data_IF_275438375046
#
_entry.id   IF_275438375046
#
_cell.length_a   1.000
_cell.length_b   1.000
_cell.length_c   1.000
_cell.angle_alpha   90.00
_cell.angle_beta   90.00
_cell.angle_gamma   90.00
#
_symmetry.space_group_name_H-M   'P 1'
#
loop_
_entity.id
_entity.type
_entity.pdbx_description
1 polymer ?
#
# COMPACT_ATOMS: atom_id res chain seq x y z
N UNK A 1 24.65 11.36 6.82
CA UNK A 1 25.23 10.00 7.29
C UNK A 1 26.18 9.28 6.13
N UNK A 2 26.88 8.89 6.47
CA UNK A 2 28.00 8.48 5.92
C UNK A 2 27.63 6.91 5.21
N UNK A 3 27.46 5.86 4.52
CA UNK A 3 27.01 4.57 4.24
C UNK A 3 27.66 3.45 5.51
N UNK A 4 29.12 3.57 5.68
CA UNK A 4 29.98 3.48 6.80
C UNK A 4 29.75 3.69 8.39
N UNK A 5 29.19 4.79 8.29
CA UNK A 5 28.49 5.45 9.56
C UNK A 5 27.28 4.83 9.82
N UNK A 6 26.59 4.73 8.98
CA UNK A 6 25.13 4.41 9.11
C UNK A 6 24.65 2.58 9.53
N UNK A 7 26.30 1.70 8.37
CA UNK A 7 26.47 0.32 8.88
C UNK A 7 26.56 0.05 9.68
N UNK A 8 27.68 0.70 10.62
CA UNK A 8 27.97 0.09 12.02
C UNK A 8 27.23 0.69 13.11
N UNK A 9 26.00 1.27 13.16
CA UNK A 9 25.52 1.27 13.76
C UNK A 9 25.16 0.17 14.32
N UNK A 10 24.77 -0.29 16.02
CA UNK A 10 24.69 -1.49 16.39
C UNK A 10 22.94 -1.61 15.85
N UNK A 11 22.05 -1.05 16.27
CA UNK A 11 20.88 -1.54 15.56
C UNK A 11 20.81 -2.17 13.56
N UNK A 12 21.52 -1.41 13.19
CA UNK A 12 21.49 -1.68 11.64
C UNK A 12 22.52 -2.74 11.29
N UNK A 13 23.62 -2.92 12.23
CA UNK A 13 24.53 -3.84 12.47
C UNK A 13 23.75 -4.98 12.80
N UNK A 14 22.97 -5.07 13.91
CA UNK A 14 22.15 -6.68 14.51
C UNK A 14 21.04 -6.66 13.72
N UNK A 15 20.24 -5.67 12.60
CA UNK A 15 19.36 -5.90 11.38
C UNK A 15 19.85 -7.15 10.12
N UNK A 16 21.41 -6.30 10.01
CA UNK A 16 22.08 -7.02 8.97
C UNK A 16 22.27 -8.67 8.72
N UNK A 17 22.98 -8.59 10.31
CA UNK A 17 22.62 -9.98 11.19
C UNK A 17 21.88 -10.78 10.93
N UNK A 18 21.01 -10.45 11.19
CA UNK A 18 19.21 -11.32 11.02
C UNK A 18 18.97 -11.11 9.91
N UNK A 19 19.08 -10.51 9.11
CA UNK A 19 18.31 -10.75 7.80
C UNK A 19 19.26 -11.57 6.75
N UNK A 20 20.52 -11.79 7.18
CA UNK A 20 21.56 -12.51 6.82
C UNK A 20 20.79 -14.27 6.99
N UNK A 21 20.95 -14.30 8.29
CA UNK A 21 19.98 -15.47 9.04
C UNK A 21 18.99 -16.27 7.84
N UNK A 22 18.21 -14.81 8.00
CA UNK A 22 16.80 -14.86 6.82
C UNK A 22 16.78 -15.39 5.82
N UNK A 23 17.87 -14.82 5.22
CA UNK A 23 18.51 -14.78 3.45
C UNK A 23 18.71 -16.55 3.30
N UNK A 24 19.27 -16.96 4.09
CA UNK A 24 20.30 -18.19 3.97
C UNK A 24 19.23 -19.12 4.35
N UNK A 25 17.99 -18.91 5.49
CA UNK A 25 17.26 -19.88 5.90
C UNK A 25 17.59 -20.27 7.13
N UNK A 26 18.73 -20.56 8.24
CA UNK A 26 19.24 -20.23 9.52
C UNK A 26 18.12 -20.01 10.33
N UNK A 27 17.54 -18.53 10.30
CA UNK A 27 16.57 -18.19 10.67
C UNK A 27 15.41 -17.94 10.09
N UNK A 28 14.07 -18.84 10.15
CA UNK A 28 13.09 -19.33 9.92
C UNK A 28 12.08 -18.01 9.98
N UNK A 29 11.40 -17.43 9.08
CA UNK A 29 9.96 -16.31 8.52
C UNK A 29 8.72 -17.15 9.38
N UNK A 30 8.76 -18.34 8.86
CA UNK A 30 7.44 -19.04 9.18
C UNK A 30 6.01 -17.91 8.56
N UNK A 31 6.03 -17.59 7.59
CA UNK A 31 5.20 -16.74 6.64
C UNK A 31 4.25 -17.16 6.97
N UNK A 32 2.96 -16.90 7.33
CA UNK A 32 2.07 -17.05 6.46
C UNK A 32 1.02 -16.57 5.30
N UNK A 33 1.02 -17.24 3.99
CA UNK A 33 0.74 -16.67 2.88
C UNK A 33 -0.57 -16.78 2.08
N UNK A 34 -1.18 -15.95 1.68
CA UNK A 34 -2.92 -16.12 0.73
C UNK A 34 -2.65 -15.22 -0.64
N UNK A 35 -2.32 -15.76 -1.72
CA UNK A 35 -2.61 -15.78 -2.96
C UNK A 35 -4.20 -15.27 -3.47
N UNK A 36 -4.20 -14.27 -4.37
CA UNK A 36 -5.67 -14.54 -4.78
C UNK A 36 -5.58 -15.15 -6.54
N UNK A 37 -6.54 -16.15 -6.72
CA UNK A 37 -6.97 -17.46 -7.58
C UNK A 37 -6.68 -16.72 -8.98
N UNK A 38 -7.38 -15.40 -9.01
CA UNK A 38 -7.83 -15.20 -10.37
C UNK A 38 -6.47 -14.32 -11.64
N UNK A 39 -5.37 -14.67 -10.68
CA UNK A 39 -4.04 -14.24 -11.92
C UNK A 39 -2.67 -15.28 -11.78
N UNK A 40 -3.12 -16.38 -11.19
CA UNK A 40 -1.82 -17.24 -11.61
C UNK A 40 -2.35 -18.44 -11.70
N UNK A 41 -1.23 -19.28 -12.82
CA UNK A 41 -1.37 -20.54 -13.49
C UNK A 41 -2.16 -21.97 -12.37
N UNK A 42 -2.55 -22.78 -13.10
CA UNK A 42 -3.05 -23.56 -12.49
C UNK A 42 -1.95 -24.30 -12.24
N UNK A 43 -0.77 -24.75 -12.91
CA UNK A 43 0.80 -25.16 -12.23
C UNK A 43 1.08 -24.46 -11.63
N UNK A 44 0.94 -23.26 -10.65
CA UNK A 44 1.09 -22.69 -9.89
C UNK A 44 0.33 -23.25 -8.35
N UNK A 45 -0.44 -23.14 -8.70
CA UNK A 45 -1.46 -23.66 -7.32
C UNK A 45 -1.24 -24.90 -7.45
N UNK A 46 -0.79 -26.29 -8.67
CA UNK A 46 -0.43 -27.02 -7.74
C UNK A 46 0.91 -27.28 -7.28
N UNK A 47 1.84 -26.59 -7.94
CA UNK A 47 2.96 -27.06 -7.41
C UNK A 47 2.99 -26.06 -5.37
N UNK A 48 2.09 -25.18 -5.47
CA UNK A 48 2.59 -24.10 -3.91
C UNK A 48 1.46 -24.01 -3.62
N UNK A 49 0.31 -24.34 -3.99
CA UNK A 49 -1.20 -23.71 -3.49
C UNK A 49 -1.33 -22.11 -3.69
N UNK A 50 -2.47 -21.51 -3.17
CA UNK A 50 -2.77 -20.31 -3.06
C UNK A 50 -2.74 -19.87 -1.54
N UNK A 51 -2.36 -20.83 -0.79
CA UNK A 51 -2.44 -20.41 1.05
C UNK A 51 -1.73 -21.22 1.56
N UNK A 52 -0.75 -20.84 2.53
CA UNK A 52 0.52 -21.84 3.22
C UNK A 52 1.03 -21.09 4.10
N UNK A 53 2.14 -21.85 4.43
CA UNK A 53 3.11 -21.30 4.87
C UNK A 53 4.69 -21.38 4.14
N UNK A 54 5.39 -20.05 4.32
CA UNK A 54 6.38 -19.95 3.65
C UNK A 54 7.38 -20.03 4.37
N UNK A 55 8.46 -21.13 5.36
CA UNK A 55 9.06 -21.24 6.31
C UNK A 55 10.81 -20.19 6.03
N UNK A 56 10.68 -20.09 4.76
CA UNK A 56 11.71 -19.31 4.56
C UNK A 56 11.56 -17.81 3.50
N UNK A 57 12.84 -17.25 3.14
CA UNK A 57 12.91 -16.07 2.19
C UNK A 57 12.79 -16.78 0.69
N UNK A 58 13.59 -17.91 1.03
CA UNK A 58 13.50 -18.30 -0.58
C UNK A 58 12.18 -19.01 -0.89
N UNK A 59 11.53 -19.52 -0.35
CA UNK A 59 10.00 -20.15 -0.62
C UNK A 59 9.22 -18.94 -0.67
N UNK A 60 9.29 -17.74 -0.66
CA UNK A 60 8.73 -16.36 -1.62
C UNK A 60 9.24 -16.28 -2.66
N UNK A 61 10.39 -16.44 -2.59
CA UNK A 61 10.79 -16.40 -3.98
C UNK A 61 10.37 -16.78 -5.01
N UNK A 62 10.55 -18.85 -4.88
CA UNK A 62 10.31 -19.65 -5.42
C UNK A 62 8.99 -19.41 -6.58
N UNK A 63 8.13 -19.11 -5.30
CA UNK A 63 6.24 -18.51 -5.49
C UNK A 63 6.38 -17.13 -6.09
N UNK A 64 7.29 -16.53 -6.70
CA UNK A 64 7.31 -15.06 -7.37
C UNK A 64 6.33 -15.35 -8.63
N UNK A 65 5.10 -14.50 -9.03
CA UNK A 65 4.40 -14.69 -9.72
C UNK A 65 3.74 -13.05 -9.63
N UNK A 66 3.99 -11.92 -11.17
CA UNK A 66 3.44 -11.03 -11.37
C UNK A 66 3.24 -10.89 -12.82
N UNK A 67 1.85 -10.08 -12.65
CA UNK A 67 1.29 -10.09 -14.05
C UNK A 67 1.20 -11.17 -15.36
N UNK A 68 1.05 -11.81 -14.71
CA UNK A 68 1.27 -13.30 -15.35
C UNK A 68 2.14 -13.58 -15.84
N UNK A 69 3.34 -13.67 -15.17
CA UNK A 69 4.48 -14.01 -15.87
C UNK A 69 5.64 -14.46 -14.66
N UNK A 70 6.30 -15.46 -14.69
CA UNK A 70 7.62 -15.95 -13.60
C UNK A 70 8.45 -14.88 -13.20
N UNK A 71 9.35 -14.75 -12.32
CA UNK A 71 10.10 -13.93 -12.07
C UNK A 71 11.67 -13.80 -13.56
N UNK A 72 11.74 -15.42 -14.13
CA UNK A 72 12.28 -14.94 -15.35
C UNK A 72 11.79 -14.33 -16.80
N UNK A 73 10.68 -14.61 -16.37
CA UNK A 73 10.12 -13.97 -18.26
C UNK A 73 9.95 -12.61 -17.53
N UNK A 74 9.93 -11.99 -16.39
CA UNK A 74 9.74 -10.61 -15.66
C UNK A 74 11.27 -10.15 -15.93
N UNK A 75 12.52 -10.69 -15.52
CA UNK A 75 14.18 -10.83 -15.28
C UNK A 75 13.87 -10.51 -16.99
N UNK A 76 14.08 -11.50 -18.00
CA UNK A 76 13.80 -10.83 -19.48
C UNK A 76 13.91 -9.65 -19.78
N UNK A 77 12.50 -9.58 -19.55
CA UNK A 77 11.80 -8.25 -19.62
C UNK A 77 12.90 -7.00 -19.28
N UNK A 78 12.87 -7.29 -18.18
CA UNK A 78 13.74 -5.60 -17.27
C UNK A 78 15.00 -5.92 -18.01
N UNK A 79 15.97 -6.96 -18.47
CA UNK A 79 17.28 -6.89 -19.08
C UNK A 79 17.01 -6.23 -20.29
N UNK A 80 15.66 -6.42 -21.52
CA UNK A 80 15.53 -5.20 -22.20
C UNK A 80 15.64 -3.94 -22.36
N UNK A 81 14.48 -3.73 -21.29
CA UNK A 81 14.55 -2.20 -20.68
C UNK A 81 15.92 -1.89 -20.14
N UNK A 82 16.14 -2.57 -19.16
CA UNK A 82 17.89 -1.65 -18.73
C UNK A 82 18.51 -1.73 -19.48
N UNK A 83 18.70 -2.45 -20.77
CA UNK A 83 19.73 -2.45 -22.02
C UNK A 83 19.34 -0.90 -22.92
N UNK A 84 18.24 -0.87 -22.79
CA UNK A 84 17.51 0.17 -24.16
C UNK A 84 18.07 1.23 -22.99
N UNK A 85 17.62 1.58 -21.93
CA UNK A 85 18.05 2.95 -20.70
C UNK A 85 19.41 3.22 -20.35
N UNK A 86 20.07 2.03 -20.45
CA UNK A 86 21.25 2.25 -20.01
C UNK A 86 22.40 2.70 -21.49
N UNK A 87 22.11 2.15 -22.76
CA UNK A 87 22.80 2.48 -23.73
C UNK A 87 22.16 3.62 -24.17
N UNK A 88 20.82 3.91 -24.21
CA UNK A 88 20.48 5.90 -24.44
C UNK A 88 21.47 6.71 -23.58
N UNK A 89 21.84 6.42 -22.50
CA UNK A 89 22.54 7.49 -21.27
C UNK A 89 24.47 6.86 -21.89
N UNK A 90 24.24 6.58 -22.31
CA UNK A 90 26.17 6.47 -22.99
C UNK A 90 26.63 7.37 -23.79
N UNK A 91 25.57 8.05 -24.64
CA UNK A 91 26.15 8.83 -26.19
C UNK A 91 26.46 9.92 -25.02
N UNK A 92 27.45 10.31 -25.86
CA UNK A 92 28.55 12.01 -25.67
C UNK A 92 26.80 12.97 -25.81
N UNK A 93 26.00 13.11 -26.42
CA UNK A 93 24.85 13.74 -26.32
C UNK A 93 23.47 12.95 -26.48
N UNK A 94 23.00 12.17 -25.56
CA UNK A 94 22.10 11.27 -25.58
C UNK A 94 20.54 11.82 -26.29
N UNK A 95 20.43 10.82 -26.89
CA UNK A 95 18.90 11.28 -27.39
C UNK A 95 17.81 11.11 -26.39
N UNK A 96 17.16 12.36 -26.23
CA UNK A 96 16.34 12.47 -25.26
C UNK A 96 14.80 11.74 -25.49
N UNK A 97 14.01 11.64 -26.66
CA UNK A 97 12.94 10.76 -27.36
C UNK A 97 13.70 9.15 -27.02
N UNK A 98 14.95 8.43 -27.17
CA UNK A 98 15.29 7.42 -26.72
C UNK A 98 15.26 7.27 -25.03
N UNK A 99 15.98 8.36 -24.01
CA UNK A 99 15.86 7.86 -22.58
C UNK A 99 14.86 7.95 -22.26
N UNK A 100 13.62 8.86 -22.82
CA UNK A 100 12.22 9.06 -22.30
C UNK A 100 11.35 7.36 -22.95
N UNK A 101 11.81 7.06 -23.85
CA UNK A 101 10.87 6.16 -24.36
C UNK A 101 11.48 4.37 -23.13
N UNK A 102 12.61 4.24 -23.01
CA UNK A 102 13.13 3.36 -22.20
C UNK A 102 12.33 3.63 -20.88
N UNK A 103 12.35 5.00 -20.48
CA UNK A 103 11.44 5.13 -19.04
C UNK A 103 9.89 5.10 -18.98
N UNK A 104 9.38 5.23 -20.28
CA UNK A 104 8.30 5.11 -21.06
C UNK A 104 7.48 3.53 -21.08
N UNK A 105 8.71 2.49 -21.25
CA UNK A 105 8.65 1.33 -21.24
C UNK A 105 8.83 0.65 -20.00
N UNK A 106 9.59 1.08 -19.43
CA UNK A 106 9.35 0.95 -17.63
C UNK A 106 8.65 1.19 -16.71
N UNK A 107 7.79 2.08 -16.82
CA UNK A 107 6.37 2.93 -16.30
C UNK A 107 4.98 2.06 -16.67
N UNK A 108 5.20 1.79 -17.81
CA UNK A 108 4.01 0.52 -18.67
C UNK A 108 4.40 -0.45 -18.00
N UNK A 109 5.44 -1.31 -18.43
CA UNK A 109 5.72 -2.06 -17.02
C UNK A 109 5.04 -2.40 -15.93
N UNK A 110 5.57 -1.48 -15.01
CA UNK A 110 6.11 -1.68 -13.60
C UNK A 110 4.85 -0.46 -12.95
N UNK A 111 3.99 -0.14 -13.17
CA UNK A 111 2.92 0.89 -13.04
C UNK A 111 1.65 0.72 -13.31
N UNK A 112 0.47 0.85 -12.47
CA UNK A 112 -1.19 0.88 -12.67
C UNK A 112 -1.08 2.50 -13.58
N UNK A 113 -2.00 2.27 -14.84
CA UNK A 113 -1.68 3.24 -15.88
C UNK A 113 -1.96 4.84 -15.63
N UNK A 114 -2.59 4.92 -14.45
CA UNK A 114 -2.70 6.39 -13.77
C UNK A 114 -1.37 6.86 -13.37
N UNK A 115 -0.47 5.92 -12.29
CA UNK A 115 0.49 6.35 -11.87
C UNK A 115 1.81 6.15 -13.13
N UNK A 116 1.70 5.63 -14.24
CA UNK A 116 2.45 5.20 -15.48
C UNK A 116 2.39 6.77 -16.01
N UNK A 117 1.30 7.00 -16.16
CA UNK A 117 0.77 8.60 -17.14
C UNK A 117 1.67 9.49 -16.74
N UNK A 118 1.41 9.87 -14.97
CA UNK A 118 1.78 10.81 -14.28
C UNK A 118 3.47 10.73 -14.39
N UNK A 119 4.00 9.88 -14.17
CA UNK A 119 5.72 9.83 -14.28
C UNK A 119 5.88 9.91 -15.74
N UNK A 120 5.25 9.38 -16.59
CA UNK A 120 5.71 9.78 -18.24
C UNK A 120 5.35 10.99 -18.52
N UNK A 121 4.15 11.34 -17.57
CA UNK A 121 4.01 13.31 -18.24
C UNK A 121 5.46 14.33 -17.60
N UNK A 122 5.93 13.72 -16.42
CA UNK A 122 6.64 14.52 -15.53
C UNK A 122 8.01 14.07 -16.62
N UNK A 123 8.59 12.87 -16.78
CA UNK A 123 9.77 12.28 -18.10
C UNK A 123 9.50 13.59 -19.22
N UNK A 124 8.92 12.99 -19.65
CA UNK A 124 8.13 14.16 -21.24
C UNK A 124 8.42 15.90 -20.76
N UNK A 125 8.30 16.02 -19.66
CA UNK A 125 8.03 17.31 -19.43
C UNK A 125 9.96 18.20 -18.86
N UNK A 126 10.47 17.20 -18.80
CA UNK A 126 12.21 17.40 -18.23
C UNK A 126 12.74 17.63 -19.91
N UNK A 127 12.11 17.00 -20.81
CA UNK A 127 13.22 16.84 -22.32
C UNK A 127 14.50 16.83 -22.36
N UNK A 128 15.30 17.79 -23.32
CA UNK A 128 16.89 17.12 -22.94
C UNK A 128 17.34 16.86 -21.89
N UNK A 129 16.71 17.45 -20.84
CA UNK A 129 17.55 17.39 -18.78
C UNK A 129 17.12 15.99 -18.60
N UNK A 130 16.23 15.51 -19.21
CA UNK A 130 15.97 14.33 -18.34
C UNK A 130 17.25 13.41 -18.08
N UNK A 131 18.13 13.25 -18.94
CA UNK A 131 19.25 12.52 -18.97
C UNK A 131 20.28 12.88 -17.74
N UNK A 132 20.39 14.23 -17.64
CA UNK A 132 21.39 14.77 -16.78
C UNK A 132 20.54 14.28 -15.70
N UNK A 133 19.21 14.86 -15.30
CA UNK A 133 18.03 14.36 -14.30
C UNK A 133 18.35 13.17 -13.11
N UNK A 134 19.10 11.64 -14.77
CA UNK A 134 18.94 10.58 -13.60
C UNK A 134 20.15 10.48 -13.84
N UNK A 135 21.17 10.77 -14.43
CA UNK A 135 22.49 10.61 -14.19
C UNK A 135 23.45 11.03 -12.84
N UNK A 136 22.46 12.82 -12.42
CA UNK A 136 22.44 13.15 -11.18
C UNK A 136 22.03 11.65 -10.30
N UNK A 137 21.39 11.55 -10.39
CA UNK A 137 19.74 10.30 -9.63
C UNK A 137 21.16 8.92 -9.40
N UNK A 138 21.72 8.85 -10.18
CA UNK A 138 22.65 7.51 -10.36
C UNK A 138 23.68 8.08 -9.25
N UNK A 139 24.29 8.87 -10.00
CA UNK A 139 25.26 9.17 -9.29
C UNK A 139 25.07 9.35 -7.52
N UNK A 140 24.27 9.94 -6.93
CA UNK A 140 23.80 10.25 -5.88
C UNK A 140 23.46 9.08 -5.38
N UNK A 141 22.67 7.81 -5.74
CA UNK A 141 22.58 6.57 -5.04
C UNK A 141 23.71 6.14 -5.20
N UNK A 142 24.65 5.90 -5.57
CA UNK A 142 25.70 5.12 -6.27
C UNK A 142 26.94 6.07 -5.37
N UNK A 143 26.93 6.62 -4.54
CA UNK A 143 27.64 7.67 -3.62
C UNK A 143 27.70 7.09 -2.42
N UNK A 144 28.59 6.78 -1.07
CA UNK A 144 28.93 6.77 -0.17
C UNK A 144 28.39 7.42 0.56
N UNK A 145 28.84 8.64 0.44
CA UNK A 145 27.72 9.92 1.24
C UNK A 145 26.63 9.98 0.83
N UNK A 146 25.72 10.62 1.78
CA UNK A 146 24.48 10.63 2.06
C UNK A 146 24.09 12.15 0.83
N UNK A 147 23.51 11.73 -0.53
CA UNK A 147 23.74 13.00 -1.55
C UNK A 147 21.95 13.03 -1.21
N UNK A 148 21.33 13.61 -0.35
CA UNK A 148 20.36 13.81 -0.03
C UNK A 148 20.35 15.55 -0.78
N UNK A 149 21.30 16.30 -0.23
CA UNK A 149 21.52 17.39 -1.30
C UNK A 149 21.42 17.89 -3.19
N UNK A 150 21.50 16.42 -3.54
CA UNK A 150 21.54 16.19 -4.89
C UNK A 150 20.34 15.85 -5.15
N UNK A 151 19.00 15.60 -4.43
CA UNK A 151 18.04 14.96 -4.78
C UNK A 151 16.63 16.58 -5.40
N UNK A 152 17.15 18.30 -5.07
CA UNK A 152 16.42 18.94 -5.59
C UNK A 152 16.10 18.89 -6.88
N UNK A 153 15.13 18.64 -7.39
CA UNK A 153 14.49 18.32 -8.94
C UNK A 153 14.73 16.71 -9.49
N UNK A 154 15.43 16.05 -8.80
CA UNK A 154 15.49 14.41 -9.01
C UNK A 154 13.99 13.98 -8.66
N UNK A 155 12.92 13.27 -9.61
CA UNK A 155 11.98 12.52 -9.33
C UNK A 155 12.65 11.39 -8.41
N UNK A 156 12.32 10.92 -7.23
CA UNK A 156 11.88 9.88 -7.15
C UNK A 156 10.27 9.33 -6.05
N UNK A 157 10.05 8.16 -6.73
CA UNK A 157 9.06 8.00 -5.92
C UNK A 157 9.14 6.09 -6.44
N UNK A 158 7.82 5.14 -6.09
CA UNK A 158 7.66 3.78 -6.24
C UNK A 158 7.95 3.39 -8.09
N UNK A 159 7.75 4.84 -8.84
CA UNK A 159 8.56 4.85 -10.36
C UNK A 159 9.62 4.20 -10.61
N UNK A 160 10.08 5.59 -10.26
CA UNK A 160 11.70 6.20 -10.20
C UNK A 160 12.38 4.91 -9.25
N UNK A 161 11.94 4.57 -8.37
CA UNK A 161 13.05 3.52 -7.87
C UNK A 161 13.04 2.26 -8.36
N UNK A 162 12.48 2.45 -9.74
CA UNK A 162 12.79 1.01 -11.04
C UNK A 162 13.58 1.78 -11.85
N UNK A 163 13.46 2.71 -12.14
CA UNK A 163 14.16 3.41 -13.21
C UNK A 163 15.68 3.69 -12.55
N UNK A 164 16.22 3.82 -11.25
CA UNK A 164 17.11 3.77 -10.92
C UNK A 164 17.80 2.28 -10.71
N UNK A 165 16.64 1.12 -9.59
CA UNK A 165 17.19 -0.27 -9.92
C UNK A 165 17.69 -0.68 -11.22
N UNK A 166 17.44 -0.22 -12.53
CA UNK A 166 17.92 -0.64 -14.16
C UNK A 166 18.83 -0.02 -14.11
N UNK A 167 19.62 1.45 -13.83
CA UNK A 167 20.56 2.38 -13.86
C UNK A 167 21.86 2.07 -12.74
N UNK A 168 21.14 1.65 -11.52
CA UNK A 168 22.01 1.19 -10.40
C UNK A 168 22.86 0.02 -10.37
N UNK A 169 23.83 -0.35 -10.10
CA UNK A 169 23.99 -2.31 -10.10
C UNK A 169 23.71 -2.72 -8.73
N UNK A 170 23.54 -1.73 -7.47
CA UNK A 170 23.19 -2.35 -6.09
C UNK A 170 21.92 -1.77 -5.66
N UNK A 171 21.07 -1.64 -6.59
CA UNK A 171 20.02 -1.02 -6.11
C UNK A 171 18.15 -1.26 -6.51
N UNK A 172 17.59 -1.75 -5.57
CA UNK A 172 16.27 -2.42 -5.18
C UNK A 172 15.12 -1.62 -5.80
N UNK A 173 14.14 -2.11 -6.53
CA UNK A 173 12.95 -1.89 -6.65
C UNK A 173 12.32 -1.23 -5.46
N UNK A 174 12.50 -0.30 -4.88
CA UNK A 174 11.43 -0.13 -3.20
C UNK A 174 10.16 0.44 -3.99
N UNK A 175 9.19 -0.64 -3.94
CA UNK A 175 7.88 0.12 -4.19
C UNK A 175 6.84 -0.16 -2.63
N UNK A 176 6.04 -0.03 -2.83
CA UNK A 176 5.10 -0.87 -1.60
C UNK A 176 5.21 -1.77 -1.38
N UNK A 177 5.10 -3.05 -1.83
CA UNK A 177 5.26 -4.18 -1.24
C UNK A 177 6.80 -4.14 -0.51
N UNK A 178 7.53 -4.00 -1.14
CA UNK A 178 8.77 -4.00 -0.47
C UNK A 178 9.49 -3.51 0.51
N UNK A 179 8.79 -2.08 0.57
CA UNK A 179 9.02 -1.43 1.60
C UNK A 179 8.09 -1.76 2.83
N UNK A 180 6.74 -2.28 2.70
CA UNK A 180 6.09 -3.22 3.67
C UNK A 180 6.63 -4.43 4.43
N UNK A 181 7.41 -5.13 3.48
CA UNK A 181 8.14 -6.47 3.59
C UNK A 181 8.86 -5.77 4.86
N UNK A 182 9.47 -4.90 4.34
CA UNK A 182 11.15 -4.57 5.03
C UNK A 182 10.78 -4.31 6.49
N UNK A 183 9.72 -3.26 6.73
CA UNK A 183 9.31 -2.71 8.11
C UNK A 183 8.21 -4.10 8.58
N UNK A 184 8.44 -4.96 8.06
CA UNK A 184 7.73 -6.06 8.82
C UNK A 184 8.93 -7.04 9.54
N UNK A 185 9.63 -7.00 8.31
CA UNK A 185 11.06 -7.99 8.87
C UNK A 185 11.74 -7.14 9.74
N UNK A 186 11.95 -5.88 10.03
CA UNK A 186 12.54 -4.89 11.00
C UNK A 186 11.39 -5.56 12.32
N UNK A 187 10.43 -5.77 12.28
CA UNK A 187 9.12 -5.71 13.43
C UNK A 187 9.58 -7.38 14.00
N UNK A 188 9.76 -8.21 13.43
CA UNK A 188 10.20 -9.40 13.60
C UNK A 188 11.63 -9.42 14.45
N UNK A 189 12.76 -9.13 13.92
CA UNK A 189 13.31 -8.59 14.08
C UNK A 189 13.36 -8.30 15.76
N UNK A 190 12.96 -6.84 15.85
CA UNK A 190 12.79 -5.74 16.99
C UNK A 190 12.17 -6.88 18.25
N UNK A 191 11.04 -7.49 17.74
CA UNK A 191 10.54 -8.55 18.55
C UNK A 191 11.39 -9.58 19.07
N UNK A 192 11.94 -10.20 17.95
CA UNK A 192 12.82 -11.34 18.71
C UNK A 192 14.13 -11.24 19.16
N UNK A 193 14.40 -9.46 19.52
CA UNK A 193 15.22 -9.02 20.74
C UNK A 193 15.00 -8.93 21.41
N UNK A 194 13.96 -8.58 22.07
CA UNK A 194 13.19 -7.91 23.23
C UNK A 194 13.14 -6.73 23.31
N UNK A 195 12.97 -6.09 22.42
CA UNK A 195 12.94 -4.53 22.45
C UNK A 195 11.45 -3.92 22.37
N UNK A 196 11.67 -2.88 23.09
CA UNK A 196 11.02 -2.12 23.48
C UNK A 196 10.91 -0.78 23.67
N UNK A 197 9.75 0.35 23.29
CA UNK A 197 9.42 1.47 23.04
C UNK A 197 9.43 1.68 21.06
N UNK A 198 9.70 2.82 20.92
CA UNK A 198 9.69 3.02 19.28
C UNK A 198 10.67 2.37 18.74
N UNK A 199 10.63 2.14 17.46
CA UNK A 199 11.52 1.84 16.52
C UNK A 199 12.58 2.54 15.98
N UNK A 200 13.82 2.24 16.66
CA UNK A 200 14.94 3.02 15.75
C UNK A 200 15.43 3.90 14.89
N UNK A 201 15.26 5.02 15.02
CA UNK A 201 15.47 6.34 13.73
C UNK A 201 16.11 5.18 12.52
N UNK A 202 17.29 4.69 12.97
CA UNK A 202 18.17 4.04 11.90
C UNK A 202 17.19 2.88 11.20
N UNK A 203 16.28 2.50 11.85
CA UNK A 203 15.44 1.23 11.54
C UNK A 203 13.97 1.33 11.18
N UNK A 204 14.33 2.90 11.07
CA UNK A 204 12.45 3.54 10.72
C UNK A 204 12.27 3.23 9.53
N UNK A 205 12.20 2.09 8.39
CA UNK A 205 11.44 2.31 6.84
C UNK A 205 10.39 2.69 6.85
N UNK A 206 9.94 3.69 5.61
CA UNK A 206 8.82 3.93 5.45
C UNK A 206 8.13 2.83 4.78
N UNK A 207 6.65 2.79 4.38
CA UNK A 207 6.02 1.90 3.75
C UNK A 207 4.84 2.13 3.08
N UNK A 208 4.39 1.95 1.50
CA UNK A 208 2.79 2.61 0.84
C UNK A 208 1.93 1.50 0.88
N UNK A 209 0.73 2.22 1.35
CA UNK A 209 -0.35 1.33 0.71
C UNK A 209 -0.55 0.96 -0.88
N UNK A 210 -1.26 -0.19 -0.67
CA UNK A 210 -1.51 -0.76 -2.60
C UNK A 210 -2.95 0.17 -2.90
N UNK A 211 -3.03 0.15 -3.88
CA UNK A 211 -4.46 0.44 -4.57
C UNK A 211 -5.43 -0.62 -4.33
N UNK A 212 -5.03 -1.90 -3.85
CA UNK A 212 -5.35 -3.46 -3.66
C UNK A 212 -5.87 -2.94 -2.19
N UNK A 213 -6.89 -4.13 -2.33
CA UNK A 213 -7.49 -4.48 -1.00
C UNK A 213 -6.55 -5.38 0.16
N UNK A 214 -5.51 -5.58 -0.38
CA UNK A 214 -4.41 -7.06 0.22
C UNK A 214 -4.05 -5.48 2.00
N UNK A 215 -3.98 -6.45 2.67
CA UNK A 215 -3.21 -5.60 3.79
C UNK A 215 -1.98 -5.73 3.73
N UNK A 216 -1.72 -4.32 3.93
CA UNK A 216 -0.05 -4.13 3.71
C UNK A 216 0.85 -3.29 5.28
N UNK A 217 0.02 -3.14 5.94
CA UNK A 217 0.47 -2.65 6.91
C UNK A 217 1.06 -3.00 8.02
N UNK A 218 3.01 -2.85 7.84
CA UNK A 218 3.64 -3.68 8.88
C UNK A 218 3.64 -3.20 10.81
N UNK A 219 2.73 -2.02 10.87
CA UNK A 219 2.28 -2.26 12.06
C UNK A 219 2.30 -3.19 13.12
N UNK A 220 2.33 -3.36 14.15
CA UNK A 220 1.97 -4.81 15.49
C UNK A 220 2.96 -4.71 15.97
N UNK A 221 2.83 -5.81 17.39
CA UNK A 221 3.86 -5.87 18.56
C UNK A 221 4.36 -4.77 19.48
N UNK A 222 3.48 -3.53 19.66
CA UNK A 222 3.81 -2.16 19.59
C UNK A 222 4.26 -1.48 19.05
N UNK A 223 5.28 -1.04 17.69
CA UNK A 223 5.69 -0.86 16.65
C UNK A 223 4.81 -0.26 15.47
N UNK A 224 4.82 1.30 15.48
CA UNK A 224 4.37 1.54 14.39
C UNK A 224 5.16 2.17 13.16
N UNK A 225 4.94 2.29 12.08
CA UNK A 225 5.82 2.17 10.78
C UNK A 225 4.68 3.32 10.03
N UNK A 226 5.15 4.93 9.90
CA UNK A 226 5.05 5.58 9.14
C UNK A 226 4.98 5.09 7.51
N UNK A 227 4.05 6.06 7.04
CA UNK A 227 3.72 5.46 5.17
C UNK A 227 4.30 6.17 5.07
N UNK A 228 5.03 5.96 3.10
CA UNK A 228 5.13 7.13 2.27
C UNK A 228 3.84 7.96 2.10
N UNK A 229 4.08 9.55 2.24
CA UNK A 229 3.02 10.05 1.83
C UNK A 229 2.86 10.93 0.37
N UNK A 230 2.38 10.28 -0.34
CA UNK A 230 2.52 10.51 -1.83
C UNK A 230 2.31 12.20 -2.09
N UNK A 231 2.78 12.91 -2.70
CA UNK A 231 2.29 14.24 -2.65
C UNK A 231 2.78 15.48 -2.19
N UNK A 232 3.40 15.27 -1.25
CA UNK A 232 3.82 16.43 -0.04
C UNK A 232 4.88 16.81 -0.68
N UNK A 233 5.60 17.82 -0.51
CA UNK A 233 7.12 18.60 -0.48
C UNK A 233 8.05 17.51 0.40
N UNK A 234 9.15 17.11 -0.41
CA UNK A 234 10.11 16.46 1.10
C UNK A 234 9.47 15.28 0.59
N UNK A 235 8.79 14.94 -0.41
CA UNK A 235 8.13 13.23 -0.57
C UNK A 235 9.34 12.38 -1.59
N UNK A 236 9.89 12.96 -2.46
CA UNK A 236 11.17 12.25 -2.60
C UNK A 236 12.49 12.06 -1.92
N UNK A 237 12.40 13.01 -1.34
CA UNK A 237 13.78 13.31 -0.33
C UNK A 237 13.47 11.61 1.04
N UNK A 238 12.27 11.60 1.20
CA UNK A 238 12.02 10.55 1.83
C UNK A 238 12.08 9.29 1.14
N UNK A 239 11.86 9.03 0.04
CA UNK A 239 11.57 7.80 -0.87
C UNK A 239 13.45 7.48 -1.24
N UNK A 240 13.93 8.74 -1.18
CA UNK A 240 16.13 8.33 -1.70
C UNK A 240 16.14 7.91 -0.14
N UNK A 241 15.87 8.37 0.80
CA UNK A 241 16.84 7.92 2.04
C UNK A 241 16.37 6.42 2.26
N UNK A 242 15.44 5.96 2.16
CA UNK A 242 14.60 4.68 2.59
C UNK A 242 15.46 3.49 1.37
N UNK A 243 15.11 4.11 0.44
CA UNK A 243 15.46 3.53 -0.39
C UNK A 243 16.78 3.21 -0.69
N UNK A 244 18.11 4.08 -0.29
CA UNK A 244 19.33 4.12 0.05
C UNK A 244 19.78 3.27 0.95
N UNK A 245 19.27 3.50 2.14
CA UNK A 245 19.36 2.94 3.36
C UNK A 245 18.96 1.42 3.27
N UNK A 246 18.33 0.56 2.47
CA UNK A 246 17.64 -0.32 1.97
C UNK A 246 18.03 -1.13 1.10
N UNK A 247 19.07 -0.38 0.17
CA UNK A 247 20.16 -0.67 -0.70
C UNK A 247 21.36 -1.46 0.03
N UNK A 248 22.14 -0.44 0.83
CA UNK A 248 22.79 -0.76 1.81
C UNK A 248 22.38 -2.20 2.60
N UNK A 249 21.50 -2.28 3.08
CA UNK A 249 21.63 -3.22 4.75
C UNK A 249 21.06 -4.18 3.54
N UNK A 250 20.41 -4.95 2.43
CA UNK A 250 20.03 -5.66 1.85
C UNK A 250 21.45 -6.25 0.84
N UNK A 251 21.99 -5.02 0.55
CA UNK A 251 23.79 -5.56 -0.20
C UNK A 251 24.42 -6.13 0.91
N UNK A 252 24.78 -5.79 1.98
CA UNK A 252 25.24 -5.87 3.48
C UNK A 252 25.13 -7.81 3.60
N UNK A 253 23.60 -7.68 4.04
CA UNK A 253 23.21 -8.85 4.89
C UNK A 253 22.82 -9.92 3.62
N UNK A 254 22.80 -9.70 2.08
CA UNK A 254 22.66 -10.78 1.06
C UNK A 254 24.25 -11.19 1.26
N UNK A 255 25.57 -10.52 0.71
CA UNK A 255 27.15 -10.53 0.90
C UNK A 255 27.47 -11.69 2.11
N UNK A 256 26.73 -11.55 3.41
CA UNK A 256 26.76 -12.14 4.32
C UNK A 256 26.06 -13.59 4.60
N UNK A 257 24.85 -13.50 4.40
CA UNK A 257 24.40 -14.49 4.14
C UNK A 257 24.75 -15.74 4.03
N UNK A 258 26.35 -15.88 2.87
CA UNK A 258 26.15 -16.91 1.64
C UNK A 258 25.42 -17.92 0.82
N UNK A 259 23.82 -17.32 1.12
CA UNK A 259 23.17 -18.40 0.45
C UNK A 259 22.60 -18.17 -1.28
N UNK A 260 23.12 -19.45 -1.66
CA UNK A 260 23.54 -20.21 -2.80
C UNK A 260 22.15 -19.41 -3.74
N UNK A 261 20.75 -18.80 -3.40
CA UNK A 261 19.99 -18.64 -4.81
C UNK A 261 20.15 -17.18 -5.00
N UNK A 262 20.85 -16.75 -4.18
CA UNK A 262 21.06 -15.13 -4.16
C UNK A 262 22.21 -14.54 -4.48
N UNK A 263 23.26 -15.72 -4.13
CA UNK A 263 24.76 -15.37 -4.12
C UNK A 263 25.15 -14.27 -5.41
N UNK A 264 24.83 -14.32 -6.83
CA UNK A 264 25.07 -13.91 -8.08
C UNK A 264 24.85 -12.55 -8.64
N UNK A 265 25.38 -12.34 -9.39
CA UNK A 265 25.16 -10.76 -9.81
C UNK A 265 23.50 -9.87 -9.87
N UNK A 266 22.88 -10.93 -10.11
CA UNK A 266 20.71 -11.14 -9.87
C UNK A 266 20.60 -11.09 -8.56
N UNK A 267 21.13 -11.33 -7.37
CA UNK A 267 20.94 -11.83 -6.13
C UNK A 267 20.01 -10.71 -5.79
N UNK A 268 20.50 -9.71 -5.61
CA UNK A 268 19.98 -8.17 -4.92
C UNK A 268 18.17 -8.55 -6.00
N UNK A 269 18.35 -8.38 -7.00
CA UNK A 269 16.92 -8.47 -7.54
C UNK A 269 16.00 -10.26 -7.37
N UNK A 270 16.93 -10.75 -6.80
CA UNK A 270 16.29 -12.21 -6.51
C UNK A 270 15.33 -11.72 -4.82
N UNK A 271 16.54 -11.35 -3.97
CA UNK A 271 16.08 -10.94 -2.44
C UNK A 271 14.63 -9.97 -3.16
N UNK A 272 14.72 -8.78 -3.77
CA UNK A 272 13.54 -7.61 -3.99
C UNK A 272 12.56 -8.53 -4.32
N UNK A 273 13.01 -9.72 -5.10
CA UNK A 273 11.50 -10.52 -5.87
C UNK A 273 11.01 -10.75 -4.42
N UNK A 274 11.49 -11.32 -4.01
CA UNK A 274 10.94 -12.46 -2.31
C UNK A 274 10.43 -11.14 -1.93
N UNK A 275 11.09 -10.18 -1.25
CA UNK A 275 10.34 -9.23 -0.27
C UNK A 275 9.24 -9.08 -1.11
N UNK A 276 9.37 -8.88 -2.28
CA UNK A 276 7.86 -8.39 -3.22
C UNK A 276 7.04 -9.35 -2.77
N UNK A 277 7.00 -10.49 -2.47
CA UNK A 277 5.89 -11.54 -2.04
C UNK A 277 5.72 -11.73 -1.14
N UNK A 278 6.70 -11.14 -0.02
CA UNK A 278 6.38 -10.80 1.22
C UNK A 278 4.92 -10.16 1.77
N UNK A 279 5.65 -9.03 0.71
CA UNK A 279 4.71 -7.48 0.81
C UNK A 279 3.56 -7.89 0.24
N UNK A 280 2.86 -8.76 -0.76
CA UNK A 280 2.01 -9.13 -1.05
C UNK A 280 0.84 -8.43 -0.20
N UNK A 281 0.69 -9.54 0.98
CA UNK A 281 -0.50 -9.34 2.10
C UNK A 281 0.28 -9.78 3.35
N UNK A 282 0.48 -9.09 4.55
CA UNK A 282 1.17 -9.10 5.82
C UNK A 282 0.04 -9.19 6.45
N UNK A 283 0.64 -10.38 7.39
CA UNK A 283 -0.46 -10.66 8.53
C UNK A 283 -1.05 -9.43 9.08
N UNK A 284 -2.17 -9.44 10.43
CA UNK A 284 -2.80 -8.60 11.09
C UNK A 284 -1.31 -8.81 12.39
N UNK A 285 -0.74 -7.46 12.78
CA UNK A 285 -0.49 -8.00 14.35
C UNK A 285 -0.70 -7.98 15.34
N UNK A 286 -0.24 -8.73 16.44
CA UNK A 286 -1.39 -8.94 17.53
C UNK A 286 -0.77 -7.99 17.96
N UNK A 287 -2.25 -7.06 18.59
CA UNK A 287 -1.97 -5.73 20.04
C UNK A 287 -2.44 -4.71 18.77
N UNK A 288 -2.81 -4.70 17.69
CA UNK A 288 -3.37 -3.07 17.14
C UNK A 288 -4.49 -3.50 16.35
N UNK A 289 -4.77 -4.86 16.94
CA UNK A 289 -6.77 -5.01 15.99
C UNK A 289 -7.52 -4.63 16.63
N UNK A 290 -7.25 -3.31 17.45
CA UNK A 290 -8.35 -2.58 18.06
C UNK A 290 -8.19 -0.82 17.85
N UNK A 291 -7.38 -0.60 17.09
CA UNK A 291 -7.16 0.66 17.08
C UNK A 291 -7.17 0.76 14.65
N UNK A 292 -7.16 -0.05 14.27
CA UNK A 292 -6.54 -0.15 12.69
C UNK A 292 -8.21 -0.20 11.94
N UNK A 293 -9.39 -0.55 12.57
CA UNK A 293 -9.93 -1.00 11.53
C UNK A 293 -10.92 0.21 11.67
N UNK A 294 -10.20 1.46 12.24
CA UNK A 294 -10.83 3.15 11.59
C UNK A 294 -9.69 3.88 11.29
N UNK A 295 -8.89 4.13 10.46
CA UNK A 295 -8.79 4.68 9.25
C UNK A 295 -8.19 5.30 8.37
N UNK A 296 -8.65 4.58 6.98
CA UNK A 296 -7.72 4.67 5.89
C UNK A 296 -9.01 5.37 4.54
N UNK A 297 -9.83 6.24 5.13
CA UNK A 297 -10.86 6.87 4.26
C UNK A 297 -10.68 8.00 4.89
N UNK A 298 -9.86 8.83 3.96
CA UNK A 298 -9.49 10.35 4.02
C UNK A 298 -10.12 11.34 5.51
N UNK A 299 -9.01 11.54 6.34
CA UNK A 299 -9.11 12.93 7.38
C UNK A 299 -9.32 14.25 6.65
N UNK A 300 -10.69 14.45 5.98
CA UNK A 300 -10.70 15.51 5.66
C UNK A 300 -10.98 16.04 7.31
N UNK A 301 -9.91 17.21 7.27
CA UNK A 301 -10.43 18.18 8.69
C UNK A 301 -11.53 18.48 9.13
N UNK A 302 -12.45 17.55 9.73
CA UNK A 302 -13.55 18.08 10.14
C UNK A 302 -13.11 18.54 11.56
N UNK A 303 -13.20 19.17 12.15
CA UNK A 303 -12.59 19.74 13.72
C UNK A 303 -13.64 18.73 14.60
N UNK A 304 -13.16 17.77 15.35
CA UNK A 304 -13.63 17.02 16.78
C UNK A 304 -14.90 18.03 17.30
N UNK A 305 -16.17 17.79 16.59
CA UNK A 305 -17.04 18.65 17.68
C UNK A 305 -17.65 16.92 18.26
N UNK A 306 -17.87 17.21 19.66
CA UNK A 306 -18.65 16.14 20.19
C UNK A 306 -19.73 15.43 20.00
N UNK A 307 -19.98 14.62 19.51
CA UNK A 307 -21.00 13.77 19.00
C UNK A 307 -22.03 13.68 20.00
N UNK A 308 -23.12 14.09 20.45
CA UNK A 308 -24.07 13.52 21.56
C UNK A 308 -24.36 11.68 21.45
N UNK A 309 -24.81 11.72 22.71
CA UNK A 309 -25.14 10.58 22.74
C UNK A 309 -26.81 10.36 22.19
N UNK A 310 -26.86 9.22 21.37
CA UNK A 310 -27.99 8.92 20.86
C UNK A 310 -27.90 9.19 19.02
N UNK A 311 -26.48 9.66 18.94
CA UNK A 311 -26.38 10.51 17.35
C UNK A 311 -25.18 10.00 16.47
N UNK A 312 -25.22 10.23 16.16
CA UNK A 312 -23.89 9.67 14.38
C UNK A 312 -23.75 10.82 13.40
N UNK A 313 -22.35 11.23 13.39
CA UNK A 313 -22.00 12.13 12.21
C UNK A 313 -22.34 12.06 11.14
N UNK A 314 -23.17 13.13 10.45
CA UNK A 314 -22.61 13.21 8.94
C UNK A 314 -21.15 13.40 8.58
N UNK A 315 -20.67 12.40 7.85
CA UNK A 315 -19.17 11.77 7.01
C UNK A 315 -19.03 12.82 5.88
N UNK A 316 -20.13 13.30 4.99
CA UNK A 316 -19.96 14.79 4.04
C UNK A 316 -20.21 15.73 4.05
N UNK A 317 -20.57 15.77 5.41
CA UNK A 317 -21.99 17.09 5.64
C UNK A 317 -21.22 17.77 7.10
N UNK A 318 -21.16 18.98 7.72
CA UNK A 318 -21.08 19.18 8.58
C UNK A 318 -22.75 18.75 9.68
N UNK A 319 -22.30 18.70 10.87
CA UNK A 319 -23.69 17.81 11.96
C UNK A 319 -23.37 16.57 12.17
N UNK A 320 -24.49 16.60 12.77
CA UNK A 320 -25.11 15.08 13.56
C UNK A 320 -26.37 14.19 13.17
N UNK A 321 -27.02 13.61 13.33
CA UNK A 321 -28.43 13.15 13.27
C UNK A 321 -28.63 11.77 14.14
N UNK A 322 -30.13 12.26 14.99
CA UNK A 322 -30.35 11.44 15.18
C UNK A 322 -30.90 9.68 15.01
N UNK A 323 -29.97 8.50 15.30
CA UNK A 323 -30.15 7.64 14.78
C UNK A 323 -31.39 6.81 15.58
N UNK A 324 -32.23 7.28 16.74
CA UNK A 324 -33.40 6.93 17.04
C UNK A 324 -34.42 7.77 16.58
N UNK A 325 -34.05 8.89 15.60
CA UNK A 325 -35.31 9.81 14.74
C UNK A 325 -35.20 8.91 13.36
N UNK A 326 -34.13 8.05 13.30
CA UNK A 326 -34.32 7.27 12.08
C UNK A 326 -35.15 6.03 12.71
N UNK A 327 -34.74 5.14 13.63
CA UNK A 327 -35.76 4.24 14.06
C UNK A 327 -37.36 4.41 14.01
N UNK A 328 -37.44 5.68 14.69
CA UNK A 328 -38.94 6.15 15.34
C UNK A 328 -39.53 6.31 13.48
N UNK A 329 -38.97 6.92 12.34
CA UNK A 329 -39.37 7.20 11.26
C UNK A 329 -39.49 5.47 10.22
N UNK A 330 -38.65 4.90 10.59
CA UNK A 330 -39.05 3.88 9.85
C UNK A 330 -40.07 2.88 10.50
N UNK A 331 -40.35 3.01 11.78
CA UNK A 331 -41.33 2.68 12.20
C UNK A 331 -43.03 2.86 12.18
N UNK A 332 -42.39 4.62 11.84
CA UNK A 332 -43.96 5.46 11.65
C UNK A 332 -44.04 4.99 10.23
N UNK A 333 -43.35 4.84 9.16
CA UNK A 333 -43.52 4.73 7.84
C UNK A 333 -44.15 2.99 7.86
N UNK A 334 -43.87 2.29 8.40
CA UNK A 334 -43.94 0.66 8.85
C UNK A 334 -42.73 0.07 7.18
N UNK A 335 -41.79 0.79 7.84
CA UNK A 335 -40.94 0.58 7.03
C UNK A 335 -39.94 -0.80 7.46
N UNK A 336 -39.89 -2.33 6.99
CA UNK A 336 -38.91 -3.06 7.13
C UNK A 336 -37.41 -3.00 7.14
N UNK A 337 -37.43 -2.39 6.05
CA UNK A 337 -35.83 -1.75 5.65
C UNK A 337 -35.94 -0.57 4.99
N UNK A 338 -34.44 -0.20 4.69
CA UNK A 338 -34.89 1.08 3.64
C UNK A 338 -33.41 0.81 3.01
N UNK A 339 -33.25 0.74 1.63
CA UNK A 339 -32.81 0.78 0.72
C UNK A 339 -31.39 1.80 1.22
N UNK A 340 -29.90 1.07 1.08
CA UNK A 340 -29.24 2.38 1.42
C UNK A 340 -29.19 3.64 0.06
N UNK A 341 -29.00 2.98 -1.02
CA UNK A 341 -29.44 4.00 -2.07
C UNK A 341 -28.29 4.99 -2.09
N UNK A 342 -26.67 4.62 -1.88
CA UNK A 342 -26.03 6.34 -1.82
C UNK A 342 -25.89 6.44 -3.31
N UNK A 343 -26.65 7.35 -3.85
CA UNK A 343 -26.32 8.21 -5.53
C UNK A 343 -24.72 9.53 -5.64
N UNK A 344 -24.09 9.51 -6.32
CA UNK A 344 -24.02 11.25 -6.55
C UNK A 344 -23.87 12.08 -7.29
N UNK A 345 -25.59 11.70 -7.65
CA UNK A 345 -26.53 12.86 -8.16
C UNK A 345 -27.25 13.87 -6.76
N UNK A 346 -27.19 15.08 -7.46
CA UNK A 346 -28.33 16.07 -6.70
C UNK A 346 -29.37 15.91 -6.04
N UNK A 347 -29.64 16.21 -4.75
CA UNK A 347 -30.89 15.70 -3.98
C UNK A 347 -32.26 15.55 -5.15
N UNK A 348 -32.12 17.20 -5.48
CA UNK A 348 -33.78 17.09 -6.82
C UNK A 348 -33.70 15.89 -7.86
N UNK A 349 -32.54 15.35 -8.01
CA UNK A 349 -31.83 14.16 -8.83
C UNK A 349 -32.10 12.70 -8.45
N UNK A 350 -32.47 12.36 -7.08
CA UNK A 350 -31.92 11.29 -6.11
C UNK A 350 -32.97 10.36 -6.87
N UNK A 351 -32.97 9.28 -7.75
CA UNK A 351 -33.34 8.35 -8.22
C UNK A 351 -34.17 7.48 -7.27
N UNK A 352 -33.80 7.73 -5.65
CA UNK A 352 -34.45 6.57 -4.44
C UNK A 352 -34.77 7.68 -3.63
N UNK A 353 -36.32 8.36 -3.67
CA UNK A 353 -36.86 9.24 -2.52
C UNK A 353 -37.04 8.19 -1.08
N UNK A 354 -36.96 7.06 -1.26
CA UNK A 354 -37.33 5.80 0.06
C UNK A 354 -36.16 5.36 0.79
N UNK A 355 -34.78 6.17 0.05
CA UNK A 355 -33.74 5.18 0.70
C UNK A 355 -33.53 6.41 1.61
N UNK A 356 -32.05 5.49 2.51
CA UNK A 356 -31.52 6.02 3.93
C UNK A 356 -30.71 7.22 3.37
N UNK A 357 -29.89 7.34 1.79
CA UNK A 357 -29.31 7.88 1.06
C UNK A 357 -30.23 9.19 1.07
N UNK A 358 -31.36 9.12 1.00
CA UNK A 358 -32.24 10.50 0.25
C UNK A 358 -32.87 11.24 2.06
N UNK A 359 -33.37 9.95 2.95
CA UNK A 359 -33.70 10.61 4.59
C UNK A 359 -32.50 11.28 5.16
N UNK A 360 -31.52 11.01 4.74
CA UNK A 360 -30.02 11.73 5.45
C UNK A 360 -29.88 13.23 4.77
N UNK A 361 -30.06 13.15 3.58
CA UNK A 361 -29.94 14.03 2.72
C UNK A 361 -30.60 15.27 3.21
N UNK A 362 -31.95 14.74 3.08
CA UNK A 362 -32.69 15.95 3.81
C UNK A 362 -33.03 16.70 5.06
N UNK A 363 -31.71 15.80 5.66
CA UNK A 363 -31.28 16.14 7.25
C UNK A 363 -29.86 16.90 7.17
N UNK A 364 -29.17 16.15 6.15
CA UNK A 364 -27.75 17.09 6.00
C UNK A 364 -27.64 18.68 5.85
N UNK A 365 -26.76 19.29 6.25
CA UNK A 365 -26.60 20.47 5.92
C UNK A 365 -25.54 20.86 4.22
N UNK A 366 -25.73 19.89 3.71
CA UNK A 366 -25.22 19.60 2.31
C UNK A 366 -26.13 18.37 1.07
N UNK A 367 -27.44 18.59 1.17
CA UNK A 367 -27.99 17.86 0.29
C UNK A 367 -27.61 17.13 -0.89
N UNK A 368 -27.01 18.03 -1.84
CA UNK A 368 -26.61 17.57 -2.51
C UNK A 368 -25.38 16.45 -2.54
N UNK A 369 -24.85 16.02 -1.58
CA UNK A 369 -23.48 15.31 -1.35
C UNK A 369 -24.38 14.18 -0.73
N UNK A 370 -23.74 13.01 -1.12
CA UNK A 370 -24.16 11.37 -0.62
C UNK A 370 -23.77 11.87 0.75
N UNK A 371 -24.54 10.87 1.75
CA UNK A 371 -24.29 10.89 2.96
C UNK A 371 -24.26 9.66 3.26
N UNK A 372 -25.28 8.38 3.02
CA UNK A 372 -25.21 7.30 3.04
C UNK A 372 -23.60 6.31 2.61
N UNK A 373 -23.03 6.79 2.79
CA UNK A 373 -21.78 5.68 3.03
C UNK A 373 -21.49 4.64 3.84
N UNK A 374 -20.66 3.88 3.49
CA UNK A 374 -20.10 2.71 4.05
C UNK A 374 -19.65 2.96 5.44
N UNK A 375 -18.85 4.16 5.42
CA UNK A 375 -18.99 3.87 7.18
C UNK A 375 -20.26 4.21 8.15
N UNK A 376 -20.85 5.50 7.63
CA UNK A 376 -21.82 6.13 8.54
C UNK A 376 -23.01 4.42 8.24
N UNK A 377 -22.91 3.48 7.75
CA UNK A 377 -23.78 2.43 7.40
C UNK A 377 -23.67 1.63 8.51
N UNK A 378 -21.93 1.20 9.01
CA UNK A 378 -21.12 0.82 9.49
C UNK A 378 -21.26 0.70 10.95
N UNK A 379 -21.10 2.59 11.14
CA UNK A 379 -21.59 2.81 12.59
C UNK A 379 -22.94 2.83 12.82
N UNK A 380 -24.29 2.51 12.18
CA UNK A 380 -25.42 2.27 12.10
C UNK A 380 -25.60 0.79 12.56
N UNK A 381 -24.79 0.29 12.02
CA UNK A 381 -24.92 -1.58 12.46
C UNK A 381 -24.34 -1.28 13.76
N UNK A 382 -23.14 -0.76 14.12
CA UNK A 382 -22.17 -0.66 15.43
C UNK A 382 -23.19 -0.19 16.90
N UNK A 383 -24.28 0.31 16.16
CA UNK A 383 -25.67 0.91 17.50
C UNK A 383 -26.38 -0.58 17.54
N UNK A 384 -26.24 -1.48 17.16
CA UNK A 384 -27.09 -2.86 17.31
C UNK A 384 -28.32 -2.78 17.47
N UNK A 385 -28.59 -1.43 16.73
CA UNK A 385 -30.31 -1.18 16.52
C UNK A 385 -30.67 -1.78 14.86
N UNK A 386 -29.49 -1.94 14.17
CA UNK A 386 -29.86 -2.18 12.92
C UNK A 386 -28.93 -3.24 12.28
N UNK A 387 -29.61 -4.16 11.16
CA UNK A 387 -28.95 -5.45 10.48
C UNK A 387 -29.20 -5.19 9.44
N UNK A 388 -27.94 -5.26 8.43
CA UNK A 388 -27.60 -5.43 7.30
C UNK A 388 -28.53 -6.43 6.15
N UNK A 389 -29.21 -6.02 5.54
CA UNK A 389 -29.97 -7.05 4.67
C UNK A 389 -29.24 -7.08 3.15
N UNK A 390 -29.74 -7.58 2.45
CA UNK A 390 -30.12 -8.05 0.85
C UNK A 390 -31.62 -7.82 0.81
N UNK A 391 -32.52 -6.90 0.05
CA UNK A 391 -34.13 -6.48 0.13
C UNK A 391 -34.10 -6.32 -1.30
N UNK A 392 -35.66 -6.41 -2.03
CA UNK A 392 -35.57 -6.17 -3.41
C UNK A 392 -36.24 -4.60 -3.17
N UNK A 393 -35.15 -3.69 -4.13
CA UNK A 393 -35.66 -2.26 -4.00
C UNK A 393 -36.75 -2.13 -4.25
N UNK A 394 -37.81 -1.18 -3.86
CA UNK A 394 -39.69 -0.65 -4.45
C UNK A 394 -39.36 0.33 -5.74
N UNK A 395 -38.17 0.68 -5.61
CA UNK A 395 -37.89 2.08 -7.17
C UNK A 395 -37.49 1.01 -8.64
N UNK A 396 -36.67 -0.24 -7.97
CA UNK A 396 -36.13 -0.45 -9.29
C UNK A 396 -36.58 -1.99 -9.15
N UNK A 397 -37.49 -2.19 -8.74
CA UNK A 397 -37.32 -3.99 -8.63
C UNK A 397 -36.07 -5.29 -8.72
N UNK A 398 -34.87 -4.67 -7.81
CA UNK A 398 -33.60 -5.23 -7.98
C UNK A 398 -33.00 -5.31 -6.42
N UNK A 399 -32.85 -6.47 -6.06
CA UNK A 399 -31.67 -6.72 -5.20
C UNK A 399 -30.70 -5.11 -4.47
N UNK A 400 -30.70 -5.10 -3.72
CA UNK A 400 -30.10 -4.11 -2.92
C UNK A 400 -29.68 -4.13 -1.54
N UNK A 401 -28.52 -3.96 -1.46
CA UNK A 401 -28.33 -3.60 0.19
C UNK A 401 -28.86 -2.88 0.36
N UNK A 402 -29.48 -2.86 2.01
CA UNK A 402 -31.22 -2.14 2.81
C UNK A 402 -30.23 -2.59 4.28
N UNK A 403 -30.67 -1.14 4.84
CA UNK A 403 -30.70 -1.78 6.97
C UNK A 403 -32.40 -1.70 6.88
N UNK A 404 -32.25 -2.58 7.97
CA UNK A 404 -33.48 -3.31 8.52
C UNK A 404 -33.25 -2.72 10.07
N UNK A 405 -34.29 -3.14 11.13
CA UNK A 405 -34.49 -3.19 12.41
C UNK A 405 -34.17 -4.39 12.61
N UNK A 406 -33.18 -4.44 13.88
CA UNK A 406 -32.67 -5.59 14.53
C UNK A 406 -34.14 -6.66 15.54
N UNK A 407 -34.51 -7.53 15.06
CA UNK A 407 -35.67 -8.57 15.55
C UNK A 407 -35.81 -8.15 17.17
N UNK A 408 -35.05 -7.65 18.28
CA UNK A 408 -34.45 -7.38 20.00
C UNK A 408 -35.54 -5.80 19.75
N UNK A 409 -36.08 -5.41 18.40
CA UNK A 409 -36.69 -4.18 18.46
C UNK A 409 -37.94 -4.75 18.01
N UNK A 410 -38.17 -5.77 17.34
CA UNK A 410 -39.31 -5.89 16.51
C UNK A 410 -40.39 -6.58 17.13
N UNK A 411 -40.06 -6.79 18.59
CA UNK A 411 -41.22 -7.34 19.87
C UNK A 411 -42.17 -6.46 20.55
N UNK A 412 -42.27 -5.18 19.92
CA UNK A 412 -42.97 -4.12 20.44
C UNK A 412 -44.41 -3.49 19.95
N UNK A 413 -44.20 -4.75 18.83
CA UNK A 413 -45.71 -5.14 17.57
C UNK A 413 -46.06 -6.32 18.03
N UNK A 414 -46.84 -6.68 19.24
CA UNK A 414 -48.34 -7.05 19.00
C UNK A 414 -49.18 -6.82 20.27
#
# INVERSE_FOLDING_TARGET
>A
MKKDEYLRNDDVSGLINFLAGVINGSIPIQFPYVFHSAKVPSSFSASFGLSGVAPTLKDLFDRYWWDRKSYEENAETLTRIRNSLRNSLKESAPNAANVYNAVADLMDWGLHPKAAAANKAWAEAQGANLSNLLLKGKAALESEDSAFDAFPGIRMNAGYTKVYALLCENSIIYDGRVGAALCWLVRLYLVRNGHKGQIPDTLAFLWSGGLSAQHRNPSGDGFAFEPLRNGMHGASEAWVDVNMRANWILESARNQSDAEWCRYEDGLRKLEAALFMLGYALPAGQGIESANKRTNKRERKHKSQEVPPGHLPFYEAPGYFSYTELVDFMRGQQLPFMIIGGDNQSFDKHAKPHSLDYWLRARSSRPDVRQSTTTLVDDLLATGLFVRRNDVCPASGRVCNSVGLTNAISCQLL
#
